data_IF_230179559713
#
_entry.id   IF_230179559713
#
_cell.length_a   1.000
_cell.length_b   1.000
_cell.length_c   1.000
_cell.angle_alpha   90.00
_cell.angle_beta   90.00
_cell.angle_gamma   90.00
#
_symmetry.space_group_name_H-M   'P 1'
#
loop_
_entity.id
_entity.type
_entity.pdbx_description
1 polymer ?
#
# COMPACT_ATOMS: atom_id res chain seq x y z
N UNK A 1 8.86 -3.55 -4.83
CA UNK A 1 7.68 -2.77 -3.71
C UNK A 1 8.28 -1.61 -3.69
N UNK A 2 9.67 -1.20 -3.25
CA UNK A 2 10.23 0.22 -3.83
C UNK A 2 10.26 0.64 -5.20
N UNK A 3 10.24 1.84 -5.38
CA UNK A 3 10.60 2.43 -6.66
C UNK A 3 11.55 3.51 -6.42
N UNK A 4 12.74 3.50 -6.48
CA UNK A 4 13.96 5.02 -6.30
C UNK A 4 13.26 6.01 -7.12
N UNK A 5 13.50 7.39 -6.63
CA UNK A 5 13.11 8.89 -8.09
C UNK A 5 14.68 8.84 -7.84
N UNK A 6 14.69 9.47 -8.99
CA UNK A 6 16.11 10.59 -9.28
C UNK A 6 16.76 12.16 -8.56
N UNK A 7 15.71 12.32 -7.77
CA UNK A 7 15.84 13.02 -6.48
C UNK A 7 16.12 12.60 -5.36
N UNK A 8 16.66 11.26 -5.72
CA UNK A 8 16.78 10.18 -3.68
C UNK A 8 15.45 9.77 -3.10
N UNK A 9 14.76 10.52 -3.58
CA UNK A 9 13.14 10.39 -2.73
C UNK A 9 12.92 8.72 -3.62
N UNK A 10 11.41 7.65 -2.68
CA UNK A 10 10.81 6.55 -3.64
C UNK A 10 9.80 6.85 -3.39
N UNK A 11 8.90 5.80 -4.57
CA UNK A 11 7.42 5.53 -4.40
C UNK A 11 7.12 4.28 -3.80
N UNK A 12 6.46 4.13 -2.96
CA UNK A 12 5.99 2.24 -2.43
C UNK A 12 4.69 1.99 -3.11
N UNK A 13 4.73 0.76 -3.47
CA UNK A 13 3.52 0.39 -4.04
C UNK A 13 3.06 -0.42 -3.44
N UNK A 14 2.24 -0.81 -2.54
CA UNK A 14 1.37 -1.80 -1.86
C UNK A 14 0.03 -2.89 -2.72
N UNK A 15 -0.52 -3.51 -2.75
CA UNK A 15 -1.38 -4.06 -3.22
C UNK A 15 -2.22 -4.69 -2.09
N UNK A 16 -3.29 -3.76 -1.69
CA UNK A 16 -4.45 -4.17 -0.82
C UNK A 16 -5.01 -5.46 -1.44
N UNK A 17 -6.26 -5.65 -0.72
CA UNK A 17 -7.49 -6.74 -1.14
C UNK A 17 -8.55 -5.73 -2.39
N UNK A 18 -8.54 -4.16 -1.99
CA UNK A 18 -9.75 -3.41 -2.56
C UNK A 18 -8.85 -2.65 -3.39
N UNK A 19 -7.70 -2.29 -3.62
CA UNK A 19 -7.35 -1.00 -3.84
C UNK A 19 -5.73 -1.45 -3.93
N UNK A 20 -5.02 -0.56 -5.22
CA UNK A 20 -3.57 -0.37 -4.94
C UNK A 20 -3.05 1.12 -4.29
N UNK A 21 -2.48 1.38 -3.37
CA UNK A 21 -1.78 2.10 -2.50
C UNK A 21 -0.40 2.52 -3.20
N UNK A 22 -0.28 3.51 -3.09
CA UNK A 22 1.25 4.40 -3.65
C UNK A 22 1.87 5.30 -2.64
N UNK A 23 2.77 5.25 -1.91
CA UNK A 23 3.03 6.24 -0.83
C UNK A 23 4.38 7.00 -1.30
N UNK A 24 4.30 8.41 -1.16
CA UNK A 24 6.05 8.71 -1.92
C UNK A 24 6.57 9.43 -0.83
N UNK A 25 7.62 9.01 -0.78
CA UNK A 25 8.60 9.83 0.07
C UNK A 25 9.76 10.49 -0.23
N UNK A 26 10.06 11.34 0.34
CA UNK A 26 11.48 12.54 0.05
C UNK A 26 13.04 11.78 0.37
N UNK A 27 13.50 12.17 -0.32
CA UNK A 27 15.27 11.87 0.63
C UNK A 27 15.71 13.04 1.81
N UNK A 28 15.91 12.14 2.98
CA UNK A 28 16.07 12.46 4.22
C UNK A 28 16.78 13.76 4.36
N UNK A 29 17.56 14.53 2.92
CA UNK A 29 18.27 15.08 3.11
C UNK A 29 17.73 16.90 2.48
N UNK A 30 17.00 17.26 3.75
CA UNK A 30 16.83 18.89 3.05
C UNK A 30 17.60 19.94 4.35
N UNK A 31 18.76 19.63 5.00
CA UNK A 31 19.40 20.63 4.92
C UNK A 31 19.71 22.10 4.38
N UNK A 32 18.40 23.03 5.31
CA UNK A 32 17.80 24.36 4.98
C UNK A 32 17.64 24.37 3.28
N UNK A 33 16.97 23.51 2.94
CA UNK A 33 16.28 24.09 1.65
C UNK A 33 14.52 24.55 1.93
N UNK A 34 14.08 25.33 0.95
CA UNK A 34 12.40 24.67 0.83
C UNK A 34 12.16 23.43 1.09
N UNK A 35 11.11 23.35 1.88
CA UNK A 35 10.60 22.22 2.04
C UNK A 35 9.25 22.11 0.95
N UNK A 36 9.08 23.14 0.79
CA UNK A 36 7.51 22.89 -0.14
C UNK A 36 8.46 22.72 -1.72
N UNK A 37 9.52 23.18 -1.64
CA UNK A 37 9.70 23.04 -3.55
C UNK A 37 10.13 21.80 -3.58
N UNK A 38 10.97 21.39 -2.10
CA UNK A 38 11.49 20.07 -2.48
C UNK A 38 10.29 18.82 -2.68
N UNK A 39 9.32 19.01 -1.64
CA UNK A 39 8.18 18.25 -1.80
C UNK A 39 7.06 18.48 -3.47
N UNK A 40 7.20 19.90 -3.56
CA UNK A 40 6.92 19.59 -5.25
C UNK A 40 7.61 18.86 -6.29
N UNK A 41 9.29 19.28 -6.22
CA UNK A 41 9.99 18.33 -7.19
C UNK A 41 9.71 16.79 -7.37
N UNK A 42 10.04 16.12 -5.70
CA UNK A 42 9.56 14.93 -5.42
C UNK A 42 8.31 14.51 -6.12
N UNK A 43 7.17 15.43 -5.92
CA UNK A 43 6.01 14.68 -6.49
C UNK A 43 5.58 14.61 -8.11
N UNK A 44 6.56 15.63 -8.32
CA UNK A 44 6.56 15.37 -9.93
C UNK A 44 7.38 14.43 -10.79
N UNK A 45 8.73 14.28 -10.22
CA UNK A 45 8.93 12.70 -10.07
C UNK A 45 8.05 11.68 -10.25
N UNK A 46 7.86 11.73 -9.04
CA UNK A 46 6.82 10.68 -8.48
C UNK A 46 5.37 10.32 -9.57
N UNK A 47 4.37 11.35 -9.83
CA UNK A 47 3.92 11.56 -10.67
C UNK A 47 3.87 10.77 -12.13
N UNK A 48 4.85 10.87 -12.55
CA UNK A 48 5.25 10.56 -13.91
C UNK A 48 5.82 8.82 -13.73
N UNK A 49 6.51 8.45 -12.74
CA UNK A 49 6.79 7.18 -12.43
C UNK A 49 5.94 6.52 -12.09
N UNK A 50 4.80 6.95 -11.17
CA UNK A 50 3.87 6.20 -10.85
C UNK A 50 3.11 5.91 -12.48
N UNK A 51 2.61 6.63 -13.41
CA UNK A 51 2.10 6.57 -14.64
C UNK A 51 2.77 5.02 -15.34
N UNK A 52 4.38 5.23 -15.29
CA UNK A 52 5.08 4.17 -15.84
C UNK A 52 5.29 3.22 -14.86
N UNK A 53 5.18 3.30 -13.84
CA UNK A 53 4.73 1.60 -13.08
C UNK A 53 3.56 1.12 -13.19
N UNK A 54 2.44 1.55 -13.37
CA UNK A 54 0.97 1.20 -13.68
C UNK A 54 0.79 0.49 -14.62
N UNK A 55 1.55 1.14 -15.90
CA UNK A 55 1.88 0.28 -17.39
C UNK A 55 2.90 -1.00 -17.19
N UNK A 56 4.00 -0.46 -16.47
CA UNK A 56 5.13 -1.60 -16.94
C UNK A 56 4.43 -3.14 -15.94
N UNK A 57 3.91 -2.76 -14.69
CA UNK A 57 3.00 -3.70 -13.86
C UNK A 57 1.64 -4.17 -14.09
N UNK A 58 1.15 -3.57 -15.19
CA UNK A 58 -0.53 -3.60 -15.95
C UNK A 58 -1.21 -3.59 -14.21
N UNK A 59 -1.08 -2.57 -13.63
CA UNK A 59 -1.76 -1.88 -12.32
C UNK A 59 -3.39 -1.71 -12.41
N UNK A 60 -4.06 -2.15 -11.86
CA UNK A 60 -5.41 -1.72 -12.76
C UNK A 60 -6.81 -1.87 -11.48
N UNK A 61 -7.73 -1.29 -11.63
CA UNK A 61 -8.96 -0.73 -10.69
C UNK A 61 -8.79 0.40 -10.12
N UNK A 62 -8.93 0.44 -8.65
CA UNK A 62 -8.95 1.71 -7.67
C UNK A 62 -7.44 1.78 -7.44
N UNK A 63 -6.31 3.65 -7.73
CA UNK A 63 -5.34 3.46 -7.23
C UNK A 63 -5.19 4.62 -5.98
N UNK A 64 -4.76 4.34 -4.92
CA UNK A 64 -4.85 5.82 -3.95
C UNK A 64 -3.41 6.46 -4.00
N UNK A 65 -3.06 7.43 -4.56
CA UNK A 65 -1.81 8.19 -4.31
C UNK A 65 -1.81 8.70 -3.16
N UNK A 66 -0.80 8.82 -2.24
CA UNK A 66 -0.27 9.88 -1.41
C UNK A 66 0.87 10.95 -1.23
N UNK A 67 0.77 11.82 -2.34
CA UNK A 67 1.51 12.40 -2.64
C UNK A 67 2.22 13.39 -0.98
N UNK A 68 3.47 13.69 -1.01
CA UNK A 68 4.27 14.65 -0.52
C UNK A 68 3.10 15.90 0.07
N UNK A 69 2.96 16.16 1.24
CA UNK A 69 1.71 17.77 1.35
C UNK A 69 2.64 18.88 0.82
N UNK A 70 1.52 19.26 0.16
CA UNK A 70 2.07 20.66 -0.78
C UNK A 70 1.29 21.58 -0.11
N UNK A 71 1.51 23.25 0.23
CA UNK A 71 0.56 24.36 0.95
C UNK A 71 0.13 24.83 -0.45
N UNK A 72 0.30 25.06 -1.46
CA UNK A 72 0.59 25.83 -2.58
C UNK A 72 -0.37 24.90 -3.55
N UNK A 73 -1.89 26.14 -3.72
CA UNK A 73 -2.91 25.18 -4.66
C UNK A 73 -1.84 25.25 -5.98
N UNK A 74 -1.15 26.02 -6.16
CA UNK A 74 -0.92 25.95 -7.89
C UNK A 74 0.23 24.86 -7.82
N UNK A 75 1.10 24.25 -6.88
CA UNK A 75 1.61 23.17 -7.33
C UNK A 75 1.06 21.96 -7.02
N UNK A 76 -0.29 21.75 -5.99
CA UNK A 76 -1.12 20.67 -6.54
C UNK A 76 -1.53 20.47 -7.92
N UNK A 77 -1.91 21.73 -8.11
CA UNK A 77 -2.56 21.64 -9.96
C UNK A 77 -1.29 21.50 -11.12
N UNK A 78 -0.76 21.59 -10.54
CA UNK A 78 0.36 21.52 -11.33
C UNK A 78 0.95 19.77 -11.68
N UNK A 79 0.96 18.98 -10.44
CA UNK A 79 0.91 17.61 -10.00
C UNK A 79 -0.41 17.15 -10.40
N UNK A 80 -1.72 17.61 -10.49
CA UNK A 80 -2.59 17.08 -11.68
C UNK A 80 -2.52 16.65 -13.30
N UNK A 81 -1.97 17.98 -13.46
CA UNK A 81 -1.98 18.16 -14.97
C UNK A 81 -0.63 17.26 -15.08
N UNK A 82 0.38 17.36 -14.31
CA UNK A 82 1.80 16.04 -14.36
C UNK A 82 1.13 14.80 -14.81
N UNK A 83 0.55 14.48 -13.96
CA UNK A 83 0.06 12.66 -13.89
C UNK A 83 -1.12 12.86 -14.97
N UNK A 84 -1.47 13.50 -15.78
CA UNK A 84 -2.33 13.52 -16.75
C UNK A 84 -1.78 13.23 -17.87
N UNK A 85 -0.47 14.35 -17.99
CA UNK A 85 0.34 13.75 -18.98
C UNK A 85 0.74 12.74 -19.29
N UNK A 86 1.42 12.40 -18.23
CA UNK A 86 1.97 11.21 -18.20
C UNK A 86 1.36 9.56 -18.57
N UNK A 87 -0.08 9.75 -18.04
CA UNK A 87 -1.18 9.05 -18.62
C UNK A 87 -1.54 9.12 -19.60
N UNK A 88 -1.28 10.17 -20.47
CA UNK A 88 -2.31 10.58 -22.23
C UNK A 88 -1.80 9.18 -22.77
N UNK A 89 -0.55 8.12 -22.97
CA UNK A 89 -0.02 7.39 -23.91
C UNK A 89 -0.30 6.02 -22.63
N UNK A 90 -1.42 5.81 -21.87
CA UNK A 90 -2.01 4.82 -21.71
C UNK A 90 -2.86 4.11 -22.77
N UNK A 91 -2.90 2.89 -22.72
CA UNK A 91 -3.77 1.93 -23.46
C UNK A 91 -4.99 1.94 -23.01
N UNK A 92 -5.17 1.66 -21.25
CA UNK A 92 -6.37 1.49 -20.54
C UNK A 92 -7.40 2.87 -20.27
N UNK A 93 -8.36 2.83 -20.40
CA UNK A 93 -8.80 4.06 -19.65
C UNK A 93 -8.57 4.24 -18.37
N UNK A 94 -7.83 5.42 -18.14
CA UNK A 94 -8.02 5.91 -16.96
C UNK A 94 -8.82 7.56 -16.53
N UNK A 95 -9.44 7.18 -15.38
CA UNK A 95 -10.00 8.35 -15.21
C UNK A 95 -9.61 8.39 -13.41
N UNK A 96 -9.48 10.54 -13.31
CA UNK A 96 -8.40 11.01 -12.36
C UNK A 96 -9.21 11.70 -11.54
N UNK A 97 -9.30 11.73 -10.06
CA UNK A 97 -10.04 12.80 -9.54
C UNK A 97 -9.24 14.07 -9.28
N UNK A 98 -9.25 14.89 -8.60
CA UNK A 98 -8.45 16.28 -8.35
C UNK A 98 -7.79 15.73 -6.62
N UNK A 99 -6.36 16.31 -6.66
CA UNK A 99 -6.11 15.96 -4.96
C UNK A 99 -7.00 16.48 -4.43
N UNK A 100 -7.34 15.54 -2.75
CA UNK A 100 -8.72 16.01 -2.22
C UNK A 100 -7.57 16.77 -1.23
N UNK A 101 -8.25 17.23 -0.48
CA UNK A 101 -7.83 17.95 1.02
C UNK A 101 -6.99 17.00 1.62
N UNK A 102 -7.00 15.96 1.72
CA UNK A 102 -5.93 14.68 2.43
C UNK A 102 -4.70 14.86 1.78
N UNK A 103 -4.41 15.44 0.78
CA UNK A 103 -3.52 14.91 -0.37
C UNK A 103 -3.35 14.26 -1.02
N UNK A 104 -4.36 13.05 -1.11
CA UNK A 104 -4.55 11.93 -1.76
C UNK A 104 -4.69 12.26 -3.00
N UNK A 105 -4.49 11.57 -4.46
CA UNK A 105 -4.97 11.45 -5.11
C UNK A 105 -5.81 10.20 -5.61
N UNK A 106 -6.77 10.04 -5.92
CA UNK A 106 -7.64 8.63 -6.21
C UNK A 106 -7.55 8.51 -7.51
N UNK A 107 -7.27 7.84 -8.77
CA UNK A 107 -7.84 7.57 -9.57
C UNK A 107 -7.67 5.75 -10.13
N UNK A 108 -9.11 5.46 -11.06
CA UNK A 108 -9.56 4.17 -11.64
C UNK A 108 -8.91 3.67 -13.10
N UNK A 109 -7.96 3.03 -13.17
CA UNK A 109 -7.52 2.53 -14.26
C UNK A 109 -8.24 0.96 -14.65
N UNK A 110 -9.00 1.26 -15.73
CA UNK A 110 -9.27 -0.03 -16.65
C UNK A 110 -8.54 -1.22 -16.62
N UNK A 111 -8.74 -2.67 -15.95
CA UNK A 111 -8.19 -3.80 -15.82
C UNK A 111 -7.86 -4.06 -17.55
N UNK A 112 -7.43 -4.30 -18.05
CA UNK A 112 -6.93 -5.23 -19.30
C UNK A 112 -6.42 -6.33 -19.32
N UNK A 113 -5.54 -6.91 -18.36
CA UNK A 113 -5.39 -8.44 -17.62
C UNK A 113 -4.61 -8.11 -16.03
N UNK A 114 -4.59 -9.60 -15.79
CA UNK A 114 -4.03 -9.46 -14.13
C UNK A 114 -2.67 -8.91 -14.37
N UNK A 115 -2.53 -8.23 -12.89
CA UNK A 115 -1.13 -7.72 -12.72
C UNK A 115 -0.34 -8.80 -12.46
N UNK A 116 1.23 -7.86 -12.68
CA UNK A 116 2.34 -9.02 -12.67
C UNK A 116 2.51 -9.45 -10.99
N UNK A 117 1.98 -8.50 -10.34
CA UNK A 117 1.69 -9.16 -8.90
C UNK A 117 0.69 -10.16 -9.22
N UNK A 118 -0.27 -10.24 -9.58
CA UNK A 118 -1.34 -11.20 -9.24
C UNK A 118 -1.15 -12.68 -10.06
N UNK A 119 -0.06 -12.84 -11.24
CA UNK A 119 0.47 -13.47 -12.20
C UNK A 119 1.47 -13.97 -11.70
N UNK A 120 2.54 -13.66 -10.46
CA UNK A 120 3.71 -14.52 -9.65
C UNK A 120 4.03 -14.27 -8.43
N UNK A 121 2.83 -14.40 -7.79
CA UNK A 121 2.86 -14.16 -6.05
C UNK A 121 1.66 -15.06 -5.97
N UNK A 122 1.76 -16.10 -4.92
CA UNK A 122 0.76 -16.37 -4.18
C UNK A 122 0.63 -16.14 -2.72
N UNK A 123 -0.66 -15.92 -2.42
CA UNK A 123 -0.39 -15.97 -0.90
C UNK A 123 0.01 -16.43 0.21
N UNK A 124 0.26 -15.76 0.85
CA UNK A 124 1.51 -16.10 2.11
C UNK A 124 0.44 -16.84 2.63
N UNK A 125 0.75 -18.62 3.48
CA UNK A 125 -0.09 -19.20 3.92
C UNK A 125 0.22 -18.82 5.38
N UNK A 126 1.63 -18.36 5.83
CA UNK A 126 1.57 -17.83 7.85
C UNK A 126 0.35 -16.92 7.43
N UNK A 127 0.78 -15.47 6.75
CA UNK A 127 -0.05 -14.39 7.41
C UNK A 127 -1.26 -14.23 6.69
N UNK A 128 -1.87 -15.00 5.61
CA UNK A 128 -2.69 -15.04 4.81
C UNK A 128 -2.99 -13.65 4.12
N UNK A 129 -2.03 -13.12 3.55
CA UNK A 129 -1.86 -11.72 3.28
C UNK A 129 -2.07 -10.45 4.02
N UNK A 130 -1.89 -10.77 4.98
CA UNK A 130 -2.31 -9.48 5.98
C UNK A 130 -0.70 -9.06 6.17
N UNK A 131 0.20 -9.58 6.06
CA UNK A 131 1.44 -9.02 6.43
C UNK A 131 2.41 -8.81 7.27
N UNK A 132 1.97 -8.93 8.74
CA UNK A 132 2.02 -9.79 9.74
C UNK A 132 1.30 -10.91 10.80
N UNK A 133 1.90 -11.41 11.72
CA UNK A 133 1.08 -12.96 12.27
C UNK A 133 1.30 -12.14 14.12
N UNK A 134 0.61 -13.26 14.70
CA UNK A 134 0.29 -12.49 16.18
C UNK A 134 1.70 -13.15 16.61
N UNK A 135 2.30 -12.83 17.59
CA UNK A 135 3.09 -13.23 18.65
C UNK A 135 3.02 -14.38 19.67
N UNK A 136 4.43 -15.18 19.92
CA UNK A 136 4.05 -16.09 20.67
C UNK A 136 3.05 -16.16 21.92
N UNK A 137 2.97 -14.67 22.58
CA UNK A 137 2.75 -14.64 24.09
C UNK A 137 0.89 -14.16 23.39
N UNK A 138 0.90 -13.39 22.39
CA UNK A 138 -0.71 -13.29 22.21
C UNK A 138 -1.49 -14.44 21.50
N UNK A 139 -0.56 -15.42 20.82
CA UNK A 139 -1.22 -16.22 20.51
C UNK A 139 -1.60 -17.79 21.75
N UNK A 140 -0.73 -17.61 22.45
CA UNK A 140 -0.72 -18.53 23.73
C UNK A 140 -1.79 -18.09 24.67
N UNK A 141 -1.92 -16.47 24.64
CA UNK A 141 -3.16 -15.98 25.25
C UNK A 141 -4.71 -16.55 24.85
N UNK A 142 -4.51 -16.25 23.35
CA UNK A 142 -5.88 -16.72 22.42
C UNK A 142 -6.50 -17.89 22.15
N UNK A 143 -4.96 -19.03 22.59
CA UNK A 143 -4.93 -20.07 22.75
C UNK A 143 -5.94 -20.67 23.90
N UNK A 144 -5.73 -20.05 25.27
CA UNK A 144 -6.61 -20.03 26.65
C UNK A 144 -7.46 -19.54 26.67
N UNK A 145 -7.65 -18.52 26.13
CA UNK A 145 -9.59 -17.95 25.75
C UNK A 145 -10.52 -19.08 25.62
N UNK A 146 -9.88 -19.54 23.93
CA UNK A 146 -10.54 -20.33 22.98
C UNK A 146 -11.22 -21.55 24.13
N UNK A 147 -9.89 -22.23 24.76
CA UNK A 147 -9.80 -23.29 25.50
C UNK A 147 -11.11 -23.21 26.48
N UNK A 148 -10.80 -22.28 27.13
CA UNK A 148 -12.19 -21.88 28.58
C UNK A 148 -13.53 -21.34 27.53
N UNK A 149 -13.68 -20.98 26.88
CA UNK A 149 -14.76 -20.80 25.80
C UNK A 149 -15.60 -21.95 25.62
N UNK A 150 -14.37 -23.06 25.30
CA UNK A 150 -14.90 -24.26 25.10
C UNK A 150 -15.17 -25.17 26.20
N UNK A 151 -14.56 -25.66 27.38
CA UNK A 151 -14.21 -25.71 28.57
C UNK A 151 -16.11 -25.62 29.17
N UNK A 152 -16.81 -23.99 28.97
CA UNK A 152 -17.83 -23.60 29.43
C UNK A 152 -18.99 -24.26 28.61
N UNK A 153 -18.82 -25.05 27.65
CA UNK A 153 -20.17 -25.11 26.71
C UNK A 153 -20.09 -26.70 27.51
N UNK A 154 -22.26 -27.15 27.46
CA UNK A 154 -22.24 -27.72 28.06
C UNK A 154 -22.09 -29.33 27.48
N UNK A 155 -21.53 -30.29 28.21
CA UNK A 155 -21.07 -31.40 27.92
C UNK A 155 -19.72 -31.69 27.45
N UNK A 156 -19.09 -30.93 27.65
CA UNK A 156 -17.95 -30.54 27.50
C UNK A 156 -16.72 -31.76 28.75
N UNK A 157 -16.31 -32.60 28.58
CA UNK A 157 -15.57 -33.35 29.23
C UNK A 157 -14.78 -33.61 29.09
N UNK A 158 -13.88 -33.58 28.35
CA UNK A 158 -12.07 -32.88 27.60
C UNK A 158 -12.05 -32.14 26.80
N UNK A 159 -11.11 -31.36 26.60
CA UNK A 159 -9.96 -30.70 25.82
C UNK A 159 -9.00 -30.53 25.45
N UNK A 160 -8.62 -30.96 23.89
CA UNK A 160 -7.10 -31.34 23.36
C UNK A 160 -6.81 -29.99 22.59
N UNK A 161 -5.71 -29.22 22.15
CA UNK A 161 -5.14 -28.55 21.26
C UNK A 161 -3.93 -28.44 21.02
N UNK A 162 -3.84 -28.57 19.25
CA UNK A 162 -2.67 -28.70 18.77
C UNK A 162 -2.19 -27.23 18.46
N UNK A 163 -1.36 -26.88 19.13
CA UNK A 163 -0.56 -25.80 18.84
C UNK A 163 1.45 -26.15 18.30
N UNK A 164 2.35 -24.85 18.07
CA UNK A 164 3.26 -24.88 17.74
C UNK A 164 3.70 -25.02 18.73
N UNK A 165 5.06 -25.84 19.56
CA UNK A 165 5.90 -25.34 20.13
C UNK A 165 6.35 -24.64 21.17
N UNK A 166 6.85 -23.50 20.54
CA UNK A 166 6.78 -22.08 21.21
C UNK A 166 5.74 -21.26 21.63
N UNK A 167 4.54 -22.08 21.39
CA UNK A 167 3.36 -21.75 21.70
C UNK A 167 2.83 -22.31 22.69
N UNK A 168 2.99 -23.67 23.32
CA UNK A 168 2.69 -24.84 24.07
C UNK A 168 3.58 -24.44 25.53
N UNK A 169 4.97 -24.03 25.25
CA UNK A 169 5.94 -23.64 25.90
C UNK A 169 5.86 -22.38 26.70
N UNK A 170 5.14 -21.26 26.29
CA UNK A 170 5.05 -19.81 26.96
C UNK A 170 3.82 -19.99 28.01
#
# INVERSE_FOLDING_TARGET
RTVPLPSGGSIVIDHTEALVAIDVNSARATAGGDIEATAFHTNEEAAEEVARQMRLRDLGGLIVIDFIDMEDPAHQRAIEQRIKEAIRHDRARVQIAKISRFGLLELSRQRLRPSLYEGSHITCPRCNGIGAIRDTESSAIQVLRILQEEALKDGTTALQAQVPVDVATY
#
